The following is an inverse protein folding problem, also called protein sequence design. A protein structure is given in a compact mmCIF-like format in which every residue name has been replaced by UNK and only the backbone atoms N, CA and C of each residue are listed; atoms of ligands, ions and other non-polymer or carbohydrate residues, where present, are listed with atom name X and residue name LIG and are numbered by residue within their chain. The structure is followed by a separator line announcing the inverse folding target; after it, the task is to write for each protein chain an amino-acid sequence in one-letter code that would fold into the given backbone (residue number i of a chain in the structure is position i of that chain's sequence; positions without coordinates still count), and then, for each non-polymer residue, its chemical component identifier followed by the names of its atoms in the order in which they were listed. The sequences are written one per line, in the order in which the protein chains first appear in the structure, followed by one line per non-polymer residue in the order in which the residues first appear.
data_IF_780352193814
#
_entry.id   IF_780352193814
#
_cell.length_a   1.000
_cell.length_b   1.000
_cell.length_c   1.000
_cell.angle_alpha   90.00
_cell.angle_beta   90.00
_cell.angle_gamma   90.00
#
_symmetry.space_group_name_H-M   'P 1'
#
loop_
_entity.id
_entity.type
_entity.pdbx_description
1 polymer ?
#
# COMPACT_ATOMS: atom_id res chain seq x y z
N UNK A 1 0.68 -9.22 10.17
CA UNK A 1 0.45 -10.77 10.14
C UNK A 1 -0.52 -10.85 9.06
N UNK A 2 -1.18 -9.82 7.93
CA UNK A 2 -2.08 -10.18 6.91
C UNK A 2 -1.25 -11.22 5.60
N UNK A 3 -0.32 -10.99 5.45
CA UNK A 3 0.20 -11.80 4.60
C UNK A 3 0.73 -13.05 4.74
N UNK A 4 1.38 -12.96 6.59
CA UNK A 4 1.23 -14.38 7.25
C UNK A 4 0.50 -15.33 7.12
N UNK A 5 -1.22 -14.71 7.21
CA UNK A 5 -2.07 -15.39 7.38
C UNK A 5 -2.48 -15.97 6.50
N UNK A 6 -2.17 -15.29 5.21
CA UNK A 6 -2.76 -15.72 3.34
C UNK A 6 -1.33 -16.90 2.71
N UNK A 7 -0.21 -16.73 3.52
CA UNK A 7 1.01 -17.61 3.12
C UNK A 7 1.85 -17.08 2.08
N UNK A 8 1.42 -15.42 2.10
CA UNK A 8 2.37 -15.11 1.34
C UNK A 8 3.20 -14.19 1.66
N UNK A 9 4.62 -13.75 0.98
CA UNK A 9 5.71 -13.34 1.37
C UNK A 9 5.11 -11.51 1.42
N UNK A 10 5.41 -10.66 2.44
CA UNK A 10 4.98 -9.24 2.28
C UNK A 10 5.91 -8.52 1.70
N UNK A 11 6.88 -8.61 1.19
CA UNK A 11 7.65 -8.11 -0.29
C UNK A 11 6.24 -8.44 -1.17
N UNK A 12 5.27 -8.87 -1.47
CA UNK A 12 5.18 -9.47 -2.69
C UNK A 12 3.21 -9.08 -2.61
N UNK A 13 3.51 -7.94 -1.25
CA UNK A 13 1.73 -7.33 -0.74
C UNK A 13 1.94 -6.17 -1.38
N UNK A 14 0.72 -5.67 -1.59
CA UNK A 14 0.21 -4.46 -1.80
C UNK A 14 -0.68 -3.96 -0.61
N UNK A 15 0.13 -3.06 0.50
CA UNK A 15 -1.08 -2.61 1.43
C UNK A 15 -1.08 -1.25 1.25
N UNK A 16 -2.82 -0.59 1.46
CA UNK A 16 -3.13 0.63 1.18
C UNK A 16 -3.12 0.97 2.84
N UNK A 17 -2.97 2.19 3.21
CA UNK A 17 -3.29 2.68 4.85
C UNK A 17 -3.41 4.14 4.42
N UNK A 18 -4.51 4.35 5.81
CA UNK A 18 -5.22 6.22 5.55
C UNK A 18 -4.66 6.60 7.06
N UNK A 19 -3.46 5.85 7.98
CA UNK A 19 -3.37 6.07 8.94
C UNK A 19 -1.80 6.27 9.60
N UNK A 20 -1.21 6.84 10.29
CA UNK A 20 0.30 7.23 10.02
C UNK A 20 0.87 5.82 10.54
N UNK A 21 0.26 5.08 11.98
CA UNK A 21 0.75 3.74 12.36
C UNK A 21 0.37 2.57 11.32
N UNK A 22 -0.54 2.85 10.24
CA UNK A 22 -0.41 1.41 9.67
C UNK A 22 0.38 1.94 8.14
N UNK A 23 0.65 2.92 7.82
CA UNK A 23 2.08 3.43 6.76
C UNK A 23 2.80 2.33 7.34
N UNK A 24 3.53 2.77 8.82
CA UNK A 24 4.78 2.85 9.02
C UNK A 24 4.76 1.39 9.45
N UNK A 25 3.66 0.37 9.81
CA UNK A 25 3.72 -1.03 9.87
C UNK A 25 3.77 -1.41 8.51
N UNK A 26 3.10 -1.30 7.67
CA UNK A 26 3.44 -1.37 6.24
C UNK A 26 4.73 -1.38 5.18
N UNK A 27 5.57 -0.41 5.91
CA UNK A 27 6.40 -0.31 5.56
C UNK A 27 7.78 -1.22 6.12
N UNK A 28 7.25 -1.02 7.39
CA UNK A 28 8.43 -1.85 8.51
C UNK A 28 8.17 -3.41 7.76
N UNK A 29 7.60 -3.64 6.76
CA UNK A 29 7.32 -5.48 6.39
C UNK A 29 7.45 -5.82 5.36
N UNK A 30 7.66 -4.51 4.66
CA UNK A 30 8.67 -4.67 3.28
C UNK A 30 7.51 -4.52 2.14
N UNK A 31 6.17 -4.51 2.48
CA UNK A 31 5.19 -4.11 1.69
C UNK A 31 4.88 -2.78 0.68
N UNK A 32 4.68 -3.47 -0.46
CA UNK A 32 4.43 -1.98 -1.24
C UNK A 32 2.89 -1.20 -0.56
N UNK A 33 3.75 0.01 -0.57
CA UNK A 33 2.82 0.93 0.51
C UNK A 33 1.94 2.27 -0.55
N UNK A 34 0.46 2.28 -0.22
CA UNK A 34 -0.33 3.67 -0.81
C UNK A 34 -0.95 3.93 -0.07
N UNK A 35 -0.87 5.32 0.19
CA UNK A 35 -1.68 6.25 1.14
C UNK A 35 -2.86 6.59 0.58
N UNK A 36 -4.01 6.31 1.57
CA UNK A 36 -5.23 6.72 1.21
C UNK A 36 -6.04 8.03 1.61
N UNK A 37 -6.03 8.70 0.87
CA UNK A 37 -6.58 9.77 1.27
C UNK A 37 -5.82 11.20 1.45
N UNK A 38 -6.18 12.12 2.79
CA UNK A 38 -5.67 13.34 2.42
C UNK A 38 -4.64 13.13 3.77
N UNK A 39 -4.26 12.29 4.03
CA UNK A 39 -3.31 11.40 5.35
C UNK A 39 -1.36 12.37 4.75
N UNK A 40 -1.75 13.30 5.63
CA UNK A 40 -0.39 13.82 5.92
C UNK A 40 0.81 13.91 7.27
N UNK A 41 1.74 12.76 6.54
CA UNK A 41 2.75 12.76 7.65
C UNK A 41 4.27 12.56 7.27
N UNK A 42 5.50 12.83 7.94
CA UNK A 42 6.54 12.44 7.53
C UNK A 42 6.72 11.12 6.75
N UNK A 43 6.38 10.08 7.41
CA UNK A 43 6.03 8.35 7.25
C UNK A 43 5.47 8.62 5.70
N UNK A 44 4.79 9.42 5.23
CA UNK A 44 4.08 9.31 3.94
C UNK A 44 5.20 10.03 3.22
N UNK A 45 5.96 10.33 3.05
CA UNK A 45 6.68 11.95 2.09
C UNK A 45 7.25 10.72 1.06
N UNK A 46 7.04 11.06 -0.35
CA UNK A 46 7.56 9.89 -1.70
C UNK A 46 6.62 8.89 -1.64
N UNK A 47 5.11 8.55 -0.70
CA UNK A 47 4.53 7.36 -1.20
C UNK A 47 3.57 7.66 -2.65
N UNK A 48 3.60 6.96 -3.22
CA UNK A 48 2.00 6.76 -3.91
C UNK A 48 0.81 6.75 -3.42
N UNK A 49 -0.33 7.74 -3.72
CA UNK A 49 -1.57 8.01 -2.98
C UNK A 49 -2.74 8.21 -4.09
N UNK A 50 -3.58 7.90 -3.54
CA UNK A 50 -4.89 7.69 -3.83
C UNK A 50 -5.95 8.27 -3.41
N UNK A 51 -6.95 9.10 -3.66
CA UNK A 51 -8.21 9.73 -3.03
C UNK A 51 -9.01 8.62 -2.14
N UNK A 52 -9.25 7.58 -3.43
CA UNK A 52 -10.24 6.64 -2.69
C UNK A 52 -10.26 5.64 -3.51
N UNK A 53 -11.14 4.51 -3.20
CA UNK A 53 -11.09 3.30 -3.84
C UNK A 53 -12.22 3.37 -5.86
N UNK A 54 -12.76 4.89 -5.41
CA UNK A 54 -13.90 4.92 -6.38
C UNK A 54 -12.90 4.57 -7.56
N UNK A 55 -13.70 3.87 -8.68
CA UNK A 55 -12.58 4.05 -9.93
C UNK A 55 -11.30 3.54 -10.28
N UNK A 56 -10.71 2.70 -9.20
CA UNK A 56 -9.63 2.01 -8.64
C UNK A 56 -9.53 0.71 -9.79
N UNK A 57 -8.59 0.09 -10.40
CA UNK A 57 -8.10 -0.93 -10.87
C UNK A 57 -6.40 -1.18 -10.62
N UNK A 58 -6.36 -2.22 -9.79
CA UNK A 58 -4.92 -3.11 -9.54
C UNK A 58 -4.71 -4.14 -10.72
N UNK A 59 -3.72 -4.40 -11.49
CA UNK A 59 -3.51 -4.77 -12.94
C UNK A 59 -2.37 -5.26 -12.65
N UNK A 60 -1.99 -6.91 -12.26
CA UNK A 60 -0.57 -7.37 -12.02
C UNK A 60 0.43 -6.62 -13.65
N UNK A 61 1.25 -6.42 -13.26
CA UNK A 61 2.27 -5.90 -13.64
C UNK A 61 3.94 -7.01 -13.87
N UNK A 62 4.10 -7.43 -14.88
CA UNK A 62 5.34 -8.20 -14.43
C UNK A 62 5.39 -8.62 -12.98
N UNK A 63 7.00 -8.57 -12.59
CA UNK A 63 6.97 -8.74 -10.34
C UNK A 63 6.01 -7.60 -9.21
N UNK A 64 5.37 -6.89 -10.80
CA UNK A 64 4.69 -5.63 -9.38
C UNK A 64 3.37 -5.30 -10.09
N UNK A 65 2.48 -4.53 -9.39
CA UNK A 65 1.39 -4.37 -9.95
C UNK A 65 1.36 -2.93 -10.23
N UNK A 66 0.23 -2.22 -11.51
CA UNK A 66 -0.29 -0.76 -11.90
C UNK A 66 -1.19 -0.82 -11.00
N UNK A 67 -1.45 0.05 -10.64
CA UNK A 67 -2.56 0.85 -10.14
C UNK A 67 -2.89 1.92 -11.21
N UNK A 68 -4.17 2.40 -11.15
CA UNK A 68 -5.06 3.56 -12.48
C UNK A 68 -6.04 3.80 -11.59
N UNK A 69 -6.52 5.00 -11.51
CA UNK A 69 -7.43 5.55 -10.92
C UNK A 69 -7.55 6.87 -11.59
#
# INVERSE_FOLDING_TARGET
RGAELLGVPAEECLAFEDAPAGVEAALASGATTVVVGTLEADVTAGLPRIAGYDGLTVEPEGSGFRIRG
#
